data_IF_512992473281
#
_entry.id   IF_512992473281
#
_cell.length_a   1.000
_cell.length_b   1.000
_cell.length_c   1.000
_cell.angle_alpha   90.00
_cell.angle_beta   90.00
_cell.angle_gamma   90.00
#
_symmetry.space_group_name_H-M   'P 1'
#
loop_
_entity.id
_entity.type
_entity.pdbx_description
1 polymer ?
#
# COMPACT_ATOMS: atom_id res chain seq x y z
N UNK A 1 17.32 23.79 -2.39
CA UNK A 1 17.43 23.38 -1.11
C UNK A 1 15.98 23.12 -0.84
N UNK A 2 15.80 21.73 -0.22
CA UNK A 2 14.40 21.51 0.18
C UNK A 2 14.06 21.34 1.24
N UNK A 3 13.11 22.09 1.80
CA UNK A 3 12.84 22.81 3.27
C UNK A 3 11.95 21.30 3.50
N UNK A 4 11.76 20.45 4.18
CA UNK A 4 10.62 19.84 4.94
C UNK A 4 9.72 20.55 5.47
N UNK A 5 10.20 21.68 5.71
CA UNK A 5 8.83 22.32 6.99
C UNK A 5 8.10 23.16 5.82
N UNK A 6 8.81 23.91 5.21
CA UNK A 6 7.75 24.73 3.86
C UNK A 6 7.61 23.98 2.41
N UNK A 7 8.15 23.19 2.37
CA UNK A 7 7.85 22.23 1.35
C UNK A 7 6.45 21.20 1.48
N UNK A 8 5.85 21.32 0.41
CA UNK A 8 4.57 20.33 0.68
C UNK A 8 5.27 19.25 -0.07
N UNK A 9 4.67 18.02 1.13
CA UNK A 9 5.59 16.71 1.44
C UNK A 9 5.15 15.92 0.18
N UNK A 10 6.10 15.21 -0.63
CA UNK A 10 5.53 14.34 -1.27
C UNK A 10 4.79 13.26 -1.64
N UNK A 11 3.98 13.17 -1.57
CA UNK A 11 3.10 11.45 -1.41
C UNK A 11 2.33 11.23 -3.04
N UNK A 12 2.70 10.09 -3.29
CA UNK A 12 2.12 9.76 -4.55
C UNK A 12 2.05 8.48 -4.63
N UNK A 13 1.09 7.73 -5.59
CA UNK A 13 1.36 6.74 -5.51
C UNK A 13 1.09 6.01 -7.26
N UNK A 14 1.80 4.93 -7.46
CA UNK A 14 2.06 4.81 -8.74
C UNK A 14 1.63 3.07 -9.21
N UNK A 15 0.38 2.83 -10.09
CA UNK A 15 0.48 1.70 -10.24
C UNK A 15 1.40 1.22 -11.82
N UNK A 16 2.22 0.08 -10.79
CA UNK A 16 3.21 -0.77 -12.06
C UNK A 16 2.31 -1.23 -13.22
N UNK A 17 3.30 -2.28 -13.98
CA UNK A 17 2.48 -2.91 -15.68
C UNK A 17 3.26 -4.60 -14.33
N UNK A 18 4.09 -4.19 -13.62
CA UNK A 18 4.55 -5.68 -13.36
C UNK A 18 4.83 -5.97 -11.92
N UNK A 19 4.44 -6.61 -11.05
CA UNK A 19 3.89 -6.78 -9.31
C UNK A 19 5.68 -6.85 -8.90
N UNK A 20 6.30 -5.72 -8.45
CA UNK A 20 7.60 -5.94 -7.99
C UNK A 20 7.50 -6.73 -6.53
N UNK A 21 6.29 -6.51 -5.75
CA UNK A 21 6.54 -6.76 -4.54
C UNK A 21 5.39 -8.38 -4.31
N UNK A 22 5.66 -9.79 -4.58
CA UNK A 22 4.95 -10.85 -4.84
C UNK A 22 4.83 -11.02 -3.16
N UNK A 23 5.66 -11.14 -2.50
CA UNK A 23 5.33 -11.80 -1.27
C UNK A 23 4.97 -10.99 -0.29
N UNK A 24 3.97 -9.65 -0.69
CA UNK A 24 3.17 -8.43 -0.03
C UNK A 24 2.19 -8.87 0.61
N UNK A 25 1.70 -8.89 1.97
CA UNK A 25 0.49 -9.59 2.67
C UNK A 25 -0.53 -8.30 2.77
N UNK A 26 -1.65 -8.94 1.66
CA UNK A 26 -2.65 -8.30 1.57
C UNK A 26 -4.09 -8.69 2.59
N UNK A 27 -4.42 -8.26 3.46
CA UNK A 27 -5.74 -8.57 4.41
C UNK A 27 -6.90 -7.78 4.34
N UNK A 28 -7.57 -8.37 3.76
CA UNK A 28 -9.24 -8.09 3.44
C UNK A 28 -10.05 -7.84 4.45
N UNK A 29 -10.71 -6.79 4.72
CA UNK A 29 -11.50 -6.50 5.45
C UNK A 29 -13.15 -6.11 5.22
N UNK A 30 -14.04 -7.11 5.49
CA UNK A 30 -15.20 -7.31 5.01
C UNK A 30 -16.26 -8.59 5.00
N UNK A 31 -17.60 -8.32 5.58
CA UNK A 31 -18.33 -9.62 5.45
C UNK A 31 -18.62 -10.43 4.33
N UNK A 32 -19.04 -10.09 3.47
CA UNK A 32 -19.36 -10.51 2.51
C UNK A 32 -18.36 -11.13 0.89
N UNK A 33 -17.01 -10.34 1.60
CA UNK A 33 -15.85 -11.18 1.02
C UNK A 33 -15.49 -12.34 1.64
N UNK A 34 -16.20 -12.48 2.50
CA UNK A 34 -15.08 -13.90 3.16
C UNK A 34 -14.61 -15.21 2.76
N UNK A 35 -15.74 -15.40 1.75
CA UNK A 35 -16.27 -16.93 0.85
C UNK A 35 -15.24 -17.17 0.21
N UNK A 36 -15.16 -15.72 -0.96
CA UNK A 36 -13.89 -15.73 -1.85
C UNK A 36 -12.65 -15.64 -1.08
N UNK A 37 -12.24 -14.77 -0.35
CA UNK A 37 -10.86 -14.79 0.60
C UNK A 37 -10.48 -15.92 0.94
N UNK A 38 -11.24 -16.63 1.59
CA UNK A 38 -11.10 -18.24 2.36
C UNK A 38 -10.76 -18.73 1.11
N UNK A 39 -11.62 -18.95 -0.10
CA UNK A 39 -11.45 -19.75 -1.43
C UNK A 39 -9.71 -19.67 -2.23
N UNK A 40 -9.65 -18.27 -1.78
CA UNK A 40 -7.81 -17.72 -2.93
C UNK A 40 -6.62 -18.16 -1.31
N UNK A 41 -7.14 -18.24 0.05
CA UNK A 41 -6.65 -18.56 0.97
C UNK A 41 -6.13 -17.14 1.47
N UNK A 42 -6.47 -15.86 1.24
CA UNK A 42 -6.05 -14.77 1.49
C UNK A 42 -6.98 -14.40 3.25
N UNK A 43 -5.66 -13.91 3.83
CA UNK A 43 -6.02 -12.98 5.40
C UNK A 43 -7.38 -12.33 5.17
N UNK A 44 -8.69 -12.79 5.69
CA UNK A 44 -9.93 -12.08 5.94
C UNK A 44 -9.65 -11.40 7.63
N UNK A 45 -10.78 -10.46 7.45
CA UNK A 45 -10.95 -10.31 8.97
C UNK A 45 -12.46 -9.55 9.31
N UNK A 46 -13.27 -10.08 10.15
CA UNK A 46 -14.66 -8.96 10.13
C UNK A 46 -14.64 -8.18 10.89
N UNK A 47 -16.18 -7.71 10.93
CA UNK A 47 -16.19 -6.44 11.73
C UNK A 47 -16.06 -6.76 12.89
N UNK A 48 -16.82 -7.92 13.55
CA UNK A 48 -16.52 -7.95 15.26
C UNK A 48 -15.32 -8.31 15.36
N UNK A 49 -14.36 -8.79 14.91
CA UNK A 49 -12.91 -8.83 14.73
C UNK A 49 -12.31 -7.27 14.87
N UNK A 50 -12.24 -6.53 13.92
CA UNK A 50 -12.06 -4.93 14.05
C UNK A 50 -12.56 -4.62 15.84
N UNK A 51 -13.70 -4.84 16.12
CA UNK A 51 -14.34 -3.61 16.88
C UNK A 51 -13.28 -4.41 18.43
N UNK A 52 -12.91 -6.05 18.31
CA UNK A 52 -12.31 -6.29 19.58
C UNK A 52 -10.96 -5.92 19.21
N UNK A 53 -10.05 -6.04 18.06
CA UNK A 53 -8.91 -5.81 17.97
C UNK A 53 -8.24 -3.99 18.49
N UNK A 54 -9.73 -2.88 18.57
CA UNK A 54 -9.44 -1.48 18.73
C UNK A 54 -9.26 -1.01 20.62
N UNK A 55 -9.99 -2.03 21.28
CA UNK A 55 -9.56 -2.49 22.81
C UNK A 55 -8.13 -2.49 22.69
N UNK A 56 -6.96 -3.56 21.79
CA UNK A 56 -6.32 -3.58 22.53
C UNK A 56 -5.14 -3.17 21.42
N UNK A 57 -4.71 -2.44 21.25
CA UNK A 57 -3.23 -1.09 20.58
C UNK A 57 -2.30 -2.20 20.10
N UNK A 58 -1.47 -3.10 21.30
CA UNK A 58 -0.91 -4.23 21.06
C UNK A 58 -1.29 -5.00 19.75
N UNK A 59 -2.36 -5.93 19.90
CA UNK A 59 -2.78 -6.37 18.49
C UNK A 59 -2.54 -6.00 17.23
N UNK A 60 -3.52 -4.59 17.03
CA UNK A 60 -3.28 -3.45 16.22
C UNK A 60 -1.55 -3.21 16.10
N UNK A 61 -0.61 -3.36 16.26
CA UNK A 61 0.32 -3.15 16.19
C UNK A 61 0.84 -4.05 15.38
N UNK A 62 0.87 -5.68 15.73
CA UNK A 62 1.46 -6.48 15.64
C UNK A 62 0.48 -7.06 14.41
N UNK A 63 -1.05 -6.85 13.82
CA UNK A 63 -1.32 -7.02 12.48
C UNK A 63 -0.94 -5.70 11.56
N UNK A 64 -0.13 -4.36 11.99
CA UNK A 64 0.04 -3.71 11.13
C UNK A 64 1.92 -3.92 10.63
N UNK A 65 2.67 -4.64 11.85
CA UNK A 65 3.67 -5.56 11.31
C UNK A 65 3.84 -6.69 10.15
N UNK A 66 2.30 -7.77 10.60
CA UNK A 66 2.23 -8.65 9.41
C UNK A 66 1.75 -8.32 8.51
N UNK A 67 0.87 -7.29 8.50
CA UNK A 67 0.34 -6.72 7.01
C UNK A 67 0.87 -5.87 6.43
N UNK A 68 1.36 -5.82 5.07
CA UNK A 68 1.55 -4.65 4.10
C UNK A 68 0.33 -4.01 3.74
N UNK A 69 -0.55 -3.78 3.22
CA UNK A 69 -2.06 -3.70 3.15
C UNK A 69 -3.53 -4.06 3.07
N UNK A 70 -4.26 -2.93 3.13
CA UNK A 70 -5.54 -3.36 3.97
C UNK A 70 -6.74 -3.40 2.85
N UNK A 71 -7.44 -3.92 2.72
CA UNK A 71 -8.97 -3.66 1.87
C UNK A 71 -9.82 -3.98 2.51
N UNK A 72 -10.54 -2.89 2.48
CA UNK A 72 -12.13 -2.55 3.10
C UNK A 72 -13.13 -2.73 2.34
N UNK A 73 -14.52 -3.11 1.87
CA UNK A 73 -15.85 -3.12 1.52
C UNK A 73 -16.38 -1.69 1.82
N UNK A 74 -17.07 -1.35 0.87
CA UNK A 74 -17.47 0.80 1.28
C UNK A 74 -18.34 0.54 2.79
N UNK A 75 -19.22 -0.51 3.24
CA UNK A 75 -19.71 -0.48 4.28
C UNK A 75 -18.89 -0.19 5.52
N UNK A 76 -17.60 -1.19 5.95
CA UNK A 76 -16.17 -0.60 6.68
C UNK A 76 -15.94 0.36 6.53
N UNK A 77 -15.66 0.87 5.41
CA UNK A 77 -14.82 2.08 4.98
C UNK A 77 -14.85 3.44 6.01
N UNK A 78 -16.01 3.84 5.91
CA UNK A 78 -16.98 4.43 7.30
C UNK A 78 -16.96 4.63 8.35
N UNK A 79 -16.67 3.19 8.83
CA UNK A 79 -16.45 2.87 10.56
C UNK A 79 -14.66 2.55 10.46
N UNK A 80 -13.50 2.43 10.07
CA UNK A 80 -12.51 1.63 9.97
C UNK A 80 -11.84 3.37 10.42
N UNK A 81 -12.13 4.53 9.92
CA UNK A 81 -11.77 6.22 10.44
C UNK A 81 -11.71 5.89 12.06
N UNK A 82 -12.92 5.43 12.51
CA UNK A 82 -13.55 5.28 14.25
C UNK A 82 -12.53 4.96 14.74
N UNK A 83 -12.54 3.25 14.35
CA UNK A 83 -11.81 2.25 15.05
C UNK A 83 -10.42 1.97 15.15
N UNK A 84 -9.87 2.27 13.43
CA UNK A 84 -8.84 2.24 13.33
C UNK A 84 -7.74 3.34 13.38
N UNK A 85 -7.99 4.83 12.88
CA UNK A 85 -7.54 6.08 13.09
C UNK A 85 -5.81 6.05 13.62
N UNK A 86 -6.00 5.71 15.48
CA UNK A 86 -4.77 5.93 15.90
C UNK A 86 -3.67 5.46 15.84
N UNK A 87 -3.72 3.82 15.14
CA UNK A 87 -3.12 2.87 15.36
C UNK A 87 -2.86 2.46 13.87
N UNK A 88 -3.51 2.26 12.43
CA UNK A 88 -2.82 2.14 11.11
C UNK A 88 -2.61 3.62 10.83
N UNK A 89 -3.18 4.92 10.87
CA UNK A 89 -2.46 6.03 10.37
C UNK A 89 -0.93 6.40 10.72
N UNK A 90 -1.02 5.48 12.63
CA UNK A 90 0.67 5.88 12.60
C UNK A 90 1.33 4.86 11.62
N UNK A 91 0.74 3.97 11.38
CA UNK A 91 1.55 2.94 10.64
C UNK A 91 1.78 3.20 8.87
N UNK A 92 0.65 4.18 8.62
CA UNK A 92 0.55 4.54 7.40
C UNK A 92 -0.06 3.61 6.10
N UNK A 93 -1.11 2.76 6.96
CA UNK A 93 -1.30 1.83 6.01
C UNK A 93 -2.70 1.65 6.33
N UNK A 94 -3.38 2.67 5.47
CA UNK A 94 -4.68 3.14 5.80
C UNK A 94 -5.71 2.24 4.57
N UNK A 95 -7.08 1.41 4.56
CA UNK A 95 -7.23 0.87 3.98
C UNK A 95 -7.66 1.76 2.63
N UNK A 96 -6.98 0.75 1.59
CA UNK A 96 -8.22 1.16 0.42
C UNK A 96 -9.61 0.64 0.17
N UNK A 97 -10.55 1.25 -0.44
CA UNK A 97 -11.75 0.89 -0.71
C UNK A 97 -11.53 -0.17 -1.92
N UNK A 98 -12.58 -1.31 -1.63
CA UNK A 98 -13.03 -2.65 -2.09
C UNK A 98 -14.48 -2.03 -2.56
N UNK A 99 -14.93 -2.32 -3.55
CA UNK A 99 -16.37 -2.24 -4.21
C UNK A 99 -16.44 -3.61 -4.52
N UNK A 100 -17.81 -3.83 -3.96
CA UNK A 100 -18.37 -4.98 -4.52
C UNK A 100 -18.61 -5.81 -5.54
N UNK A 101 -18.61 -4.68 -6.96
CA UNK A 101 -18.60 -4.93 -8.08
C UNK A 101 -17.35 -5.08 -8.70
N UNK A 102 -16.18 -5.01 -8.40
CA UNK A 102 -14.84 -5.38 -8.47
C UNK A 102 -14.14 -7.04 -8.06
N UNK A 103 -13.89 -7.88 -8.76
CA UNK A 103 -13.17 -8.80 -8.12
C UNK A 103 -11.88 -8.59 -6.93
N UNK A 104 -12.06 -9.23 -6.23
CA UNK A 104 -11.26 -9.39 -5.04
C UNK A 104 -9.89 -9.39 -5.54
N UNK A 105 -9.42 -10.31 -6.61
CA UNK A 105 -8.08 -10.79 -7.06
C UNK A 105 -7.68 -9.52 -7.73
N UNK A 106 -8.30 -9.24 -8.50
CA UNK A 106 -7.95 -7.73 -9.65
C UNK A 106 -7.47 -6.51 -8.67
N UNK A 107 -8.13 -6.17 -7.52
CA UNK A 107 -7.78 -5.34 -6.56
C UNK A 107 -7.01 -5.49 -6.03
N UNK A 108 -6.69 -6.81 -5.10
CA UNK A 108 -5.02 -7.35 -4.71
C UNK A 108 -4.38 -6.82 -6.04
N UNK A 109 -3.99 -7.62 -7.04
CA UNK A 109 -3.28 -7.21 -7.92
C UNK A 109 -2.54 -5.86 -8.33
N UNK A 110 -3.55 -5.65 -8.20
CA UNK A 110 -3.68 -3.42 -8.71
C UNK A 110 -2.93 -3.43 -7.18
N UNK A 111 -3.13 -3.12 -5.61
CA UNK A 111 -2.47 -3.14 -5.12
C UNK A 111 -0.78 -3.51 -4.86
N UNK A 112 -0.55 -5.06 -4.69
CA UNK A 112 0.39 -5.53 -5.04
C UNK A 112 1.04 -4.61 -5.85
N UNK A 113 0.85 -4.06 -7.35
CA UNK A 113 1.65 -3.67 -8.27
C UNK A 113 1.36 -2.31 -7.71
N UNK A 114 0.94 -1.63 -6.99
CA UNK A 114 1.08 -0.08 -6.33
C UNK A 114 2.01 0.21 -5.65
N UNK A 115 2.55 1.27 -5.99
CA UNK A 115 4.26 1.63 -5.22
C UNK A 115 3.80 2.85 -4.68
N UNK A 116 3.83 3.22 -3.22
CA UNK A 116 3.60 4.77 -2.93
C UNK A 116 5.26 5.46 -2.71
N UNK A 117 5.67 6.54 -3.63
CA UNK A 117 6.37 7.28 -2.74
C UNK A 117 5.97 7.99 -2.15
N UNK A 118 6.56 7.97 -0.78
CA UNK A 118 6.58 9.22 -0.01
C UNK A 118 7.82 9.97 0.83
N UNK A 119 7.63 10.67 0.69
CA UNK A 119 9.06 11.76 1.17
C UNK A 119 8.48 11.79 2.70
N UNK A 120 9.39 11.38 3.50
CA UNK A 120 9.11 11.70 5.32
C UNK A 120 9.88 12.86 5.07
N UNK A 121 10.60 12.42 6.12
CA UNK A 121 11.72 13.26 7.17
C UNK A 121 13.17 13.14 6.62
N UNK A 122 13.39 12.01 5.51
CA UNK A 122 14.77 12.04 4.77
C UNK A 122 14.45 12.58 2.97
N UNK A 123 15.48 13.19 2.50
CA UNK A 123 15.24 13.46 0.72
C UNK A 123 15.31 12.06 0.04
N UNK A 124 15.84 11.21 0.80
CA UNK A 124 16.11 10.14 -0.09
C UNK A 124 14.79 8.86 -0.04
N UNK A 125 14.56 8.65 -1.15
CA UNK A 125 13.49 7.87 -1.47
C UNK A 125 14.10 6.28 -2.17
N UNK A 126 13.45 5.17 -1.26
CA UNK A 126 13.82 4.17 -1.73
C UNK A 126 12.64 3.05 -2.14
N UNK A 127 12.58 2.72 -3.10
CA UNK A 127 11.24 1.86 -3.68
C UNK A 127 11.52 0.95 -4.42
N UNK A 128 10.93 -0.71 -4.39
CA UNK A 128 10.99 -1.44 -5.15
C UNK A 128 10.17 -1.57 -6.13
N UNK A 129 11.17 -1.48 -7.16
CA UNK A 129 10.64 -1.64 -8.45
C UNK A 129 10.58 -3.01 -9.22
N UNK A 130 10.96 -4.18 -8.03
CA UNK A 130 10.91 -5.51 -9.00
C UNK A 130 11.73 -6.67 -8.45
N UNK A 131 11.59 -7.78 -8.53
CA UNK A 131 12.02 -8.65 -8.12
C UNK A 131 13.16 -9.74 -8.93
N UNK A 132 13.96 -10.52 -8.11
CA UNK A 132 14.91 -11.67 -9.30
C UNK A 132 14.33 -12.44 -10.41
N UNK A 133 13.34 -12.97 -10.11
CA UNK A 133 12.43 -13.23 -11.06
C UNK A 133 12.24 -12.41 -12.30
N UNK A 134 12.56 -11.26 -12.11
CA UNK A 134 11.77 -10.63 -13.45
C UNK A 134 13.49 -10.06 -14.46
N UNK A 135 12.34 -10.05 -15.61
CA UNK A 135 13.57 -9.97 -16.92
C UNK A 135 13.89 -8.18 -17.06
N UNK A 136 14.58 -8.27 -17.37
CA UNK A 136 15.29 -7.02 -17.72
C UNK A 136 14.71 -5.87 -18.10
N UNK A 137 13.99 -6.28 -19.46
CA UNK A 137 12.67 -5.22 -19.72
C UNK A 137 11.46 -4.85 -18.59
N UNK A 138 11.18 -6.05 -18.21
CA UNK A 138 9.92 -5.60 -17.03
C UNK A 138 10.96 -4.88 -16.31
N UNK A 139 11.51 -5.09 -15.67
CA UNK A 139 12.65 -3.91 -14.58
C UNK A 139 12.45 -2.87 -15.41
N UNK A 140 13.14 -2.32 -16.48
CA UNK A 140 13.78 -1.33 -17.42
C UNK A 140 12.08 -0.49 -17.47
N UNK A 141 10.91 -1.41 -17.93
CA UNK A 141 9.19 -0.54 -17.85
C UNK A 141 8.75 -0.13 -16.40
N UNK A 142 9.38 -0.95 -15.56
CA UNK A 142 8.91 -0.33 -14.29
C UNK A 142 9.55 0.67 -13.94
N UNK A 143 10.81 0.75 -13.91
CA UNK A 143 11.39 1.52 -13.64
C UNK A 143 11.28 2.93 -14.34
N UNK A 144 11.39 3.15 -15.80
CA UNK A 144 10.72 4.00 -16.37
C UNK A 144 9.22 4.42 -16.27
N UNK A 145 8.19 3.96 -15.72
CA UNK A 145 6.78 4.37 -14.86
C UNK A 145 7.53 4.97 -13.94
N UNK A 146 7.79 4.48 -12.79
CA UNK A 146 8.70 5.43 -11.47
C UNK A 146 9.47 6.62 -11.82
N UNK A 147 10.05 6.94 -13.06
CA UNK A 147 10.74 7.70 -13.59
C UNK A 147 10.02 8.72 -13.76
N UNK A 148 9.67 8.45 -14.53
CA UNK A 148 7.95 9.13 -15.38
C UNK A 148 6.79 10.28 -14.62
N UNK A 149 6.67 8.92 -13.53
CA UNK A 149 5.77 9.57 -12.48
C UNK A 149 6.63 10.83 -11.81
N UNK A 150 8.00 10.27 -10.82
CA UNK A 150 9.06 11.78 -10.25
C UNK A 150 8.76 12.29 -10.94
N UNK A 151 9.32 12.34 -12.23
CA UNK A 151 9.45 13.90 -13.26
C UNK A 151 7.98 14.50 -13.26
N UNK A 152 6.80 13.98 -13.72
CA UNK A 152 5.71 14.48 -13.37
C UNK A 152 5.23 15.36 -12.03
N UNK A 153 5.49 14.51 -11.51
CA UNK A 153 5.25 15.12 -9.96
C UNK A 153 6.27 15.77 -9.16
N UNK A 154 7.96 15.86 -9.52
CA UNK A 154 8.42 16.94 -8.91
C UNK A 154 8.81 18.35 -9.76
N UNK A 155 9.05 19.13 -9.24
CA UNK A 155 9.85 20.50 -9.51
C UNK A 155 10.87 20.34 -9.61
N UNK A 156 11.73 20.68 -10.35
CA UNK A 156 13.14 20.57 -11.26
C UNK A 156 14.14 20.20 -10.03
N UNK A 157 14.06 19.53 -9.37
CA UNK A 157 15.05 19.67 -7.48
C UNK A 157 15.70 18.23 -7.60
N UNK A 158 15.22 17.24 -7.92
CA UNK A 158 15.38 15.93 -7.15
C UNK A 158 16.83 14.98 -7.45
N UNK A 159 17.40 14.57 -7.44
CA UNK A 159 18.49 13.87 -7.77
C UNK A 159 18.18 12.26 -7.07
N UNK A 160 17.66 11.72 -8.03
CA UNK A 160 17.42 10.41 -7.64
C UNK A 160 19.28 9.42 -7.79
N UNK A 161 19.09 8.86 -6.80
CA UNK A 161 20.72 7.77 -6.21
C UNK A 161 19.87 6.58 -6.43
N UNK A 162 20.51 5.40 -7.41
CA UNK A 162 20.00 4.27 -7.27
C UNK A 162 21.01 3.01 -6.61
N UNK A 163 20.28 2.72 -5.75
CA UNK A 163 21.10 1.76 -4.73
C UNK A 163 20.70 -0.13 -5.68
N UNK A 164 20.66 -0.57 -6.23
CA UNK A 164 20.21 -2.08 -6.45
C UNK A 164 21.26 -3.05 -5.08
N UNK A 165 19.98 -3.85 -4.70
CA UNK A 165 20.97 -4.69 -3.80
C UNK A 165 20.45 -5.92 -4.33
#
# INVERSE_FOLDING_TARGET
NYDPQKDKRFSGTVKLKHIPRPKMQVCILGEQHCDEAKANNLPFMDVEALKKLNKNKKLVKKLAEKYDAFLASEALIKQIPRFDCPGLNKAGKFPGLLSHQESMTQKIDEVKATIKFQIKKVLCLSVAVGHVDMSADELVQNVYLGMNFLVSSSRPSVKLLYHLT
#
